data_IF_389545219817
#
_entry.id   IF_389545219817
#
_cell.length_a   1.000
_cell.length_b   1.000
_cell.length_c   1.000
_cell.angle_alpha   90.00
_cell.angle_beta   90.00
_cell.angle_gamma   90.00
#
_symmetry.space_group_name_H-M   'P 1'
#
loop_
_entity.id
_entity.type
_entity.pdbx_description
1 polymer ?
#
# COMPACT_ATOMS: atom_id res chain seq x y z
N UNK A 1 14.63 -17.17 9.49
CA UNK A 1 14.66 -17.26 8.08
C UNK A 1 13.46 -17.25 7.25
N UNK A 2 12.58 -16.55 6.95
CA UNK A 2 11.19 -16.61 6.40
C UNK A 2 11.23 -17.76 5.43
N UNK A 3 9.91 -18.80 5.89
CA UNK A 3 9.84 -19.29 4.58
C UNK A 3 9.67 -19.16 3.27
N UNK A 4 9.96 -19.91 1.94
CA UNK A 4 9.41 -19.56 0.85
C UNK A 4 7.88 -18.96 0.50
N UNK A 5 6.99 -19.84 1.12
CA UNK A 5 5.70 -19.66 1.00
C UNK A 5 5.24 -18.57 1.30
N UNK A 6 5.50 -18.08 2.95
CA UNK A 6 5.31 -16.74 3.64
C UNK A 6 5.64 -15.52 2.66
N UNK A 7 6.79 -15.88 1.96
CA UNK A 7 7.61 -14.62 0.79
C UNK A 7 6.40 -14.55 -0.15
N UNK A 8 5.74 -15.73 -0.48
CA UNK A 8 4.87 -15.49 -1.86
C UNK A 8 3.72 -14.58 -1.05
N UNK A 9 2.94 -15.30 -0.19
CA UNK A 9 1.77 -14.69 0.41
C UNK A 9 2.10 -13.21 0.81
N UNK A 10 2.90 -12.92 0.83
CA UNK A 10 3.61 -11.06 1.75
C UNK A 10 3.30 -10.61 0.34
N UNK A 11 4.00 -11.07 -0.84
CA UNK A 11 4.51 -10.17 -1.77
C UNK A 11 3.11 -9.95 -2.61
N UNK A 12 2.38 -10.70 -2.33
CA UNK A 12 0.69 -10.79 -3.39
C UNK A 12 -0.12 -9.86 -2.51
N UNK A 13 -0.10 -10.37 -0.65
CA UNK A 13 -1.23 -9.27 -0.22
C UNK A 13 -0.50 -7.66 -0.34
N UNK A 14 0.46 -7.53 -0.12
CA UNK A 14 1.23 -6.19 -0.19
C UNK A 14 1.14 -5.65 -1.79
N UNK A 15 1.11 -6.55 -2.75
CA UNK A 15 0.60 -5.67 -4.19
C UNK A 15 -0.53 -5.21 -4.35
N UNK A 16 -1.69 -6.23 -3.36
CA UNK A 16 -3.07 -6.24 -3.43
C UNK A 16 -3.35 -4.64 -2.93
N UNK A 17 -3.07 -4.77 -1.92
CA UNK A 17 -3.68 -3.53 -0.65
C UNK A 17 -2.46 -2.36 -1.78
N UNK A 18 -0.91 -2.75 -1.83
CA UNK A 18 -0.62 -1.16 -2.75
C UNK A 18 -0.80 -0.76 -3.74
N UNK A 19 -1.67 -1.69 -4.50
CA UNK A 19 -2.66 -1.30 -5.50
C UNK A 19 -3.52 -0.66 -5.74
N UNK A 20 -4.59 -0.97 -4.31
CA UNK A 20 -5.55 -0.56 -4.03
C UNK A 20 -5.39 1.02 -3.11
N UNK A 21 -4.72 1.20 -2.69
CA UNK A 21 -3.93 2.25 -2.23
C UNK A 21 -3.72 3.73 -2.90
N UNK A 22 -2.77 3.07 -4.28
CA UNK A 22 -2.03 3.85 -5.27
C UNK A 22 -3.14 4.14 -6.31
N UNK A 23 -3.67 3.38 -6.46
CA UNK A 23 -5.42 3.94 -7.21
C UNK A 23 -5.58 5.25 -7.47
N UNK A 24 -4.63 6.26 -7.65
CA UNK A 24 -4.75 7.51 -8.39
C UNK A 24 -3.56 7.89 -9.06
N UNK A 25 -2.71 6.76 -9.68
CA UNK A 25 -1.71 7.29 -10.38
C UNK A 25 -1.67 6.38 -11.96
N UNK A 26 -2.52 5.35 -12.04
CA UNK A 26 -2.63 5.00 -13.35
C UNK A 26 -4.07 5.08 -13.19
N UNK A 27 -4.90 5.60 -14.40
CA UNK A 27 -6.00 5.29 -15.31
C UNK A 27 -5.96 3.86 -15.37
N UNK A 28 -7.30 3.58 -15.00
CA UNK A 28 -7.98 1.79 -15.69
C UNK A 28 -6.78 1.51 -17.11
N UNK A 29 -5.76 0.79 -16.75
CA UNK A 29 -5.72 -0.70 -18.44
C UNK A 29 -5.10 -1.75 -18.00
N UNK A 30 -3.43 -1.10 -17.31
CA UNK A 30 -2.93 -2.29 -16.99
C UNK A 30 -1.93 -3.21 -15.77
N UNK A 31 -3.05 -2.70 -14.82
CA UNK A 31 -2.89 -3.34 -13.43
C UNK A 31 -4.01 -4.84 -13.50
N UNK A 32 -5.55 -4.72 -13.88
CA UNK A 32 -6.03 -5.90 -13.76
C UNK A 32 -5.64 -7.04 -14.49
N UNK A 33 -4.74 -7.01 -15.80
CA UNK A 33 -4.03 -7.96 -16.45
C UNK A 33 -3.57 -8.89 -15.48
N UNK A 34 -2.61 -8.31 -14.73
CA UNK A 34 -1.91 -9.00 -13.32
C UNK A 34 -2.60 -9.36 -12.04
N UNK A 35 -3.65 -8.98 -11.86
CA UNK A 35 -4.85 -9.82 -11.05
C UNK A 35 -5.47 -11.16 -11.33
N UNK A 36 -4.71 -11.66 -10.56
CA UNK A 36 -4.99 -13.49 -11.01
C UNK A 36 -6.70 -13.24 -10.20
N UNK A 37 -7.26 -14.56 -11.07
CA UNK A 37 -8.75 -14.34 -10.32
C UNK A 37 -8.47 -14.89 -9.26
N UNK A 38 -7.75 -14.69 -7.99
CA UNK A 38 -7.76 -15.51 -6.63
C UNK A 38 -8.95 -14.74 -5.82
N UNK A 39 -9.52 -15.95 -5.91
CA UNK A 39 -10.23 -16.28 -4.84
C UNK A 39 -9.13 -16.72 -4.08
N UNK A 40 -9.08 -16.56 -2.41
CA UNK A 40 -8.48 -17.31 -1.26
C UNK A 40 -7.41 -17.40 -1.51
N UNK A 41 -6.23 -16.23 -1.19
CA UNK A 41 -5.04 -16.38 -0.08
C UNK A 41 -5.96 -16.02 1.23
N UNK A 42 -5.34 -17.42 1.22
CA UNK A 42 -6.20 -17.20 3.35
C UNK A 42 -4.07 -17.41 3.98
N UNK A 43 -4.13 -16.47 4.03
CA UNK A 43 -2.67 -15.80 4.78
C UNK A 43 -3.00 -16.34 5.96
N UNK A 44 -2.04 -17.25 7.13
CA UNK A 44 -2.55 -17.35 8.01
C UNK A 44 -2.05 -16.30 8.70
N UNK A 45 -3.13 -15.22 8.97
CA UNK A 45 -2.70 -14.18 10.46
C UNK A 45 -2.91 -14.77 11.47
N UNK A 46 -1.51 -15.26 12.55
CA UNK A 46 -1.18 -15.59 13.65
C UNK A 46 -1.66 -14.52 14.20
N UNK A 47 -2.72 -13.69 14.62
CA UNK A 47 -2.62 -12.45 15.29
C UNK A 47 -3.68 -13.01 16.82
N UNK A 48 -3.24 -12.90 18.18
CA UNK A 48 -3.74 -13.37 19.03
C UNK A 48 -5.80 -12.68 19.43
N UNK A 49 -6.60 -13.64 18.95
CA UNK A 49 -8.04 -13.16 19.87
C UNK A 49 -9.07 -12.27 18.44
N UNK A 50 -8.87 -12.27 17.47
CA UNK A 50 -9.70 -11.89 16.98
C UNK A 50 -10.30 -12.40 15.25
N UNK A 51 -11.65 -13.43 15.72
CA UNK A 51 -12.74 -14.09 14.92
C UNK A 51 -11.93 -13.90 13.27
N UNK A 52 -11.41 -15.12 12.23
CA UNK A 52 -11.22 -14.45 10.71
C UNK A 52 -12.71 -14.24 10.68
N UNK A 53 -13.64 -14.32 11.28
CA UNK A 53 -15.04 -14.47 10.45
C UNK A 53 -15.83 -12.58 10.59
N UNK A 54 -15.43 -11.91 11.77
CA UNK A 54 -15.68 -10.95 11.96
C UNK A 54 -15.94 -10.07 10.74
N UNK A 55 -14.43 -9.92 10.50
CA UNK A 55 -13.76 -8.60 9.50
C UNK A 55 -14.58 -9.09 7.76
N UNK A 56 -14.89 -10.22 7.70
CA UNK A 56 -15.25 -10.62 6.03
C UNK A 56 -16.81 -10.22 6.09
N UNK A 57 -17.47 -10.00 7.31
CA UNK A 57 -18.93 -9.35 7.40
C UNK A 57 -19.41 -8.00 7.75
N UNK A 58 -17.98 -7.18 8.14
CA UNK A 58 -18.40 -5.75 8.14
C UNK A 58 -18.29 -4.97 6.79
N UNK A 59 -17.91 -5.86 5.93
CA UNK A 59 -17.37 -5.13 4.50
C UNK A 59 -18.55 -4.77 3.29
N UNK A 60 -19.89 -5.33 3.54
CA UNK A 60 -21.02 -4.73 3.01
C UNK A 60 -21.83 -4.03 3.36
N UNK A 61 -21.98 -2.86 4.22
CA UNK A 61 -22.74 -1.90 4.06
C UNK A 61 -23.18 -1.11 3.55
N UNK A 62 -24.16 -1.67 2.61
CA UNK A 62 -24.00 -0.73 1.32
C UNK A 62 -24.07 0.79 1.47
N UNK A 63 -22.99 1.49 1.81
CA UNK A 63 -23.01 3.41 1.95
C UNK A 63 -23.73 3.66 0.32
N UNK A 64 -24.12 4.60 0.27
CA UNK A 64 -24.88 5.24 -0.88
C UNK A 64 -24.10 6.23 -1.52
N UNK A 65 -23.24 6.57 -1.05
CA UNK A 65 -21.84 6.96 -1.33
C UNK A 65 -21.18 6.16 -2.67
N UNK A 66 -21.06 6.35 -3.95
CA UNK A 66 -19.90 6.19 -5.00
C UNK A 66 -18.65 6.19 -4.50
N UNK A 67 -17.74 5.00 -4.98
CA UNK A 67 -16.59 4.71 -5.14
C UNK A 67 -15.73 5.79 -5.07
N UNK A 68 -15.96 6.43 -6.13
CA UNK A 68 -15.00 7.69 -6.62
C UNK A 68 -15.28 8.82 -5.44
N UNK A 69 -16.78 9.17 -5.10
CA UNK A 69 -16.44 10.18 -3.84
C UNK A 69 -16.11 9.56 -2.65
N UNK A 70 -16.14 8.67 -2.63
CA UNK A 70 -15.08 7.99 -0.71
C UNK A 70 -13.86 8.26 -1.19
N UNK A 71 -13.25 8.07 -2.67
CA UNK A 71 -11.39 8.15 -3.26
C UNK A 71 -11.68 9.42 -3.15
N UNK A 72 -12.04 10.16 -3.42
CA UNK A 72 -11.60 11.35 -3.89
C UNK A 72 -11.68 12.15 -2.28
N UNK A 73 -12.64 12.08 -1.40
CA UNK A 73 -12.62 12.20 0.05
C UNK A 73 -11.85 11.99 0.93
N UNK A 74 -11.38 10.65 0.74
CA UNK A 74 -10.16 9.92 1.40
C UNK A 74 -8.83 10.19 1.22
N UNK A 75 -8.91 10.45 -0.15
CA UNK A 75 -6.88 10.84 -1.17
C UNK A 75 -6.83 11.54 -1.68
N UNK A 76 -7.56 12.60 -1.28
CA UNK A 76 -7.17 13.64 -2.89
C UNK A 76 -7.71 15.28 -2.04
N UNK A 77 -8.85 14.89 -1.29
CA UNK A 77 -9.12 16.34 -1.01
C UNK A 77 -10.20 17.09 -1.53
N UNK A 78 -10.83 18.35 -1.70
CA UNK A 78 -9.62 19.16 -1.42
C UNK A 78 -9.58 19.77 0.18
N UNK A 79 -10.18 18.79 1.29
CA UNK A 79 -10.35 19.84 2.47
C UNK A 79 -8.88 18.93 3.03
N UNK A 80 -8.68 19.25 4.34
CA UNK A 80 -7.48 18.30 4.72
C UNK A 80 -8.15 16.82 4.71
N UNK A 81 -6.95 16.15 4.73
CA UNK A 81 -7.23 14.34 4.13
C UNK A 81 -7.53 13.79 6.10
N UNK A 82 -8.81 13.03 6.11
CA UNK A 82 -9.06 12.40 7.90
C UNK A 82 -7.45 11.59 8.23
N UNK A 83 -7.27 11.09 6.92
CA UNK A 83 -6.08 9.79 7.18
C UNK A 83 -4.57 10.02 6.16
N UNK A 84 -3.70 10.92 6.25
CA UNK A 84 -3.04 11.43 4.96
C UNK A 84 -1.70 10.17 4.65
N UNK A 85 -1.91 9.49 3.64
CA UNK A 85 -1.54 8.33 3.28
C UNK A 85 -0.01 8.43 2.96
N UNK A 86 0.68 9.40 3.43
CA UNK A 86 2.47 9.46 3.90
C UNK A 86 3.21 9.36 5.25
N UNK A 87 3.82 8.90 5.29
CA UNK A 87 4.26 8.01 6.53
C UNK A 87 5.39 9.79 7.50
N UNK A 88 5.46 10.68 6.06
CA UNK A 88 6.04 12.10 6.66
C UNK A 88 5.21 12.65 7.75
N UNK A 89 4.05 12.66 7.80
CA UNK A 89 3.40 13.30 8.07
C UNK A 89 2.68 13.07 9.41
N UNK A 90 3.06 11.32 9.52
CA UNK A 90 2.76 10.68 11.07
C UNK A 90 4.15 10.84 11.80
N UNK A 91 5.26 11.15 11.32
CA UNK A 91 6.88 10.49 12.02
C UNK A 91 7.55 12.22 12.28
N UNK A 92 6.93 13.12 11.25
CA UNK A 92 7.42 14.37 11.61
C UNK A 92 6.86 15.49 12.60
N UNK A 93 7.03 15.75 13.47
CA UNK A 93 6.80 16.91 14.22
C UNK A 93 6.01 18.01 13.73
N UNK A 94 6.28 18.17 12.15
CA UNK A 94 5.53 19.59 11.84
C UNK A 94 4.54 18.85 10.79
N UNK A 95 4.10 17.44 10.87
CA UNK A 95 3.36 16.81 10.01
C UNK A 95 3.58 17.29 8.85
N UNK A 96 4.72 17.64 8.04
CA UNK A 96 4.83 18.15 6.79
C UNK A 96 5.25 16.94 5.75
N UNK A 97 4.67 16.99 4.29
CA UNK A 97 5.10 16.17 3.52
C UNK A 97 6.70 16.14 2.88
N UNK A 98 7.84 15.36 2.41
CA UNK A 98 8.88 15.48 2.84
C UNK A 98 9.56 15.60 3.74
N UNK A 99 8.89 15.27 4.95
CA UNK A 99 9.90 15.94 6.28
C UNK A 99 11.20 14.22 6.34
N UNK A 100 11.77 14.66 7.33
CA UNK A 100 13.16 13.98 7.50
C UNK A 100 12.77 12.45 7.44
N UNK A 101 11.87 11.60 7.96
CA UNK A 101 11.48 10.33 7.68
C UNK A 101 11.60 10.39 6.21
N UNK A 102 10.93 11.09 5.01
CA UNK A 102 10.82 10.59 3.40
C UNK A 102 12.54 10.92 2.99
N UNK A 103 13.28 11.60 3.56
CA UNK A 103 14.78 11.46 3.44
C UNK A 103 15.60 10.34 3.78
N UNK A 104 15.81 10.19 4.66
CA UNK A 104 16.01 8.86 5.52
C UNK A 104 15.31 7.42 4.87
N UNK A 105 14.00 7.29 4.11
CA UNK A 105 13.74 6.33 3.11
C UNK A 105 14.50 6.52 2.34
N UNK A 106 14.73 7.99 1.44
CA UNK A 106 15.16 8.04 0.02
C UNK A 106 16.90 8.03 -0.01
N UNK A 107 17.51 7.98 1.44
CA UNK A 107 19.14 7.75 1.19
C UNK A 107 19.18 6.21 1.37
N UNK A 108 18.09 5.47 1.89
CA UNK A 108 18.36 4.04 2.51
C UNK A 108 18.19 3.28 0.94
N UNK A 109 17.29 3.85 -0.05
CA UNK A 109 16.99 3.36 -1.23
C UNK A 109 17.92 3.63 -1.89
N UNK A 110 18.75 4.83 -1.95
CA UNK A 110 20.04 4.86 -2.10
C UNK A 110 20.81 4.12 -2.12
N UNK A 111 21.74 3.83 -0.70
CA UNK A 111 21.91 2.91 -0.36
C UNK A 111 21.97 1.49 -1.05
N UNK A 112 20.94 0.88 -0.81
CA UNK A 112 20.56 -0.06 -1.91
C UNK A 112 20.50 -0.61 -3.29
N UNK A 113 20.23 1.07 -3.66
CA UNK A 113 20.32 0.54 -5.46
C UNK A 113 19.23 0.58 -5.73
N UNK A 114 17.66 1.03 -4.83
CA UNK A 114 16.80 1.25 -5.13
C UNK A 114 16.42 2.56 -5.60
N UNK A 115 15.68 2.56 -7.20
CA UNK A 115 15.60 3.05 -7.77
C UNK A 115 13.92 3.54 -7.67
N UNK A 116 13.10 4.22 -7.73
CA UNK A 116 11.68 4.76 -8.56
C UNK A 116 11.75 5.37 -9.59
N UNK A 117 10.50 5.16 -10.11
CA UNK A 117 10.47 5.82 -11.47
C UNK A 117 10.76 7.57 -11.52
N UNK A 118 11.87 8.16 -12.15
CA UNK A 118 11.31 9.43 -12.27
C UNK A 118 10.37 10.54 -12.41
N UNK A 119 9.15 9.56 -13.21
CA UNK A 119 8.02 10.30 -13.84
C UNK A 119 6.64 10.18 -12.46
N UNK A 120 7.72 10.24 -11.28
CA UNK A 120 6.72 9.98 -9.84
C UNK A 120 6.31 11.28 -9.93
N UNK A 121 5.68 12.01 -9.57
CA UNK A 121 5.32 13.57 -8.79
C UNK A 121 5.08 13.46 -6.95
N UNK A 122 4.65 11.92 -6.28
CA UNK A 122 4.31 11.50 -5.24
C UNK A 122 5.66 11.36 -4.40
N UNK A 123 5.94 11.64 -2.99
CA UNK A 123 6.84 11.30 -2.30
C UNK A 123 6.80 9.85 -2.06
N UNK A 124 7.83 9.37 -1.70
CA UNK A 124 8.52 7.98 -1.89
C UNK A 124 7.54 7.17 -0.74
N UNK A 125 7.18 8.16 0.32
CA UNK A 125 6.53 7.45 1.86
C UNK A 125 5.44 7.24 1.56
N UNK A 126 4.51 7.15 0.50
CA UNK A 126 3.40 6.68 0.27
C UNK A 126 3.54 5.70 0.45
N UNK A 127 1.96 5.43 1.36
CA UNK A 127 1.62 3.83 2.14
C UNK A 127 1.33 2.71 1.11
N UNK A 128 0.76 3.38 -0.04
CA UNK A 128 0.55 2.28 -0.86
C UNK A 128 1.98 2.42 -2.38
N UNK A 129 2.82 2.96 -2.38
CA UNK A 129 4.64 3.15 -2.54
C UNK A 129 5.26 1.92 -1.90
N UNK A 130 5.24 2.08 -0.14
CA UNK A 130 5.52 1.33 0.37
C UNK A 130 5.46 -0.07 0.36
N UNK A 131 4.14 -0.62 0.85
CA UNK A 131 3.57 -1.53 0.28
C UNK A 131 4.04 -2.65 -1.16
N UNK A 132 4.12 -1.78 -2.06
CA UNK A 132 5.14 -2.33 -3.60
C UNK A 132 6.11 -2.40 -3.10
N UNK A 133 7.16 -1.40 -2.75
CA UNK A 133 8.01 -1.64 -2.38
C UNK A 133 8.38 -2.77 -1.70
N UNK A 134 7.91 -3.30 -0.61
CA UNK A 134 7.99 -4.57 0.17
C UNK A 134 7.84 -5.79 -0.53
N UNK A 135 6.35 -5.75 -1.82
CA UNK A 135 6.40 -6.94 -2.46
C UNK A 135 7.48 -7.11 -3.16
N UNK A 136 7.78 -6.04 -3.98
CA UNK A 136 9.07 -6.07 -4.40
C UNK A 136 10.55 -6.76 -3.97
N UNK A 137 10.73 -6.09 -2.92
CA UNK A 137 12.16 -6.82 -2.22
C UNK A 137 11.68 -8.11 -1.51
N UNK A 138 10.85 -8.23 -1.42
CA UNK A 138 10.17 -10.08 -1.02
C UNK A 138 10.51 -10.89 -2.30
N UNK A 139 9.76 -10.47 -3.90
CA UNK A 139 10.29 -10.84 -4.43
C UNK A 139 12.02 -11.49 -5.43
N UNK A 140 12.33 -10.25 -5.40
CA UNK A 140 14.32 -10.35 -5.67
C UNK A 140 14.74 -11.08 -4.52
N UNK A 141 14.50 -11.91 -3.49
CA UNK A 141 15.29 -12.30 -2.65
C UNK A 141 14.60 -13.78 -2.51
N UNK A 142 13.53 -14.10 -3.65
CA UNK A 142 13.09 -15.53 -4.08
C UNK A 142 14.08 -16.31 -5.03
N UNK A 143 15.20 -15.44 -5.86
CA UNK A 143 15.51 -16.18 -7.03
C UNK A 143 16.98 -16.45 -6.43
#
# INVERSE_FOLDING_TARGET
MMQSQDRVAVALSARTLGGVVSLMLLAASRLLRWLPPCATAAGKVSGPGRSRTAWRRSSLSKTNEPLADAWQRLFIGPWALPAPPWGSVWLDKESLLFGDSTLALREWMRANGVGLSEQRAEPEDHFGTLLLLAAWLCGIRSG
#
